data_IF_760485546685
#
_entry.id   IF_760485546685
#
_cell.length_a   1.000
_cell.length_b   1.000
_cell.length_c   1.000
_cell.angle_alpha   90.00
_cell.angle_beta   90.00
_cell.angle_gamma   90.00
#
_symmetry.space_group_name_H-M   'P 1'
#
loop_
_entity.id
_entity.type
_entity.pdbx_description
1 polymer ?
#
# COMPACT_ATOMS: atom_id res chain seq x y z
N UNK A 1 15.52 4.67 10.26
CA UNK A 1 14.33 5.41 8.73
C UNK A 1 15.26 5.32 7.69
N UNK A 2 15.42 4.33 6.45
CA UNK A 2 15.94 4.93 5.56
C UNK A 2 15.41 5.97 4.68
N UNK A 3 16.76 6.45 4.16
CA UNK A 3 16.00 7.85 3.27
C UNK A 3 17.15 7.65 2.15
N UNK A 4 16.81 7.48 0.85
CA UNK A 4 17.82 8.16 -0.32
C UNK A 4 16.90 9.07 -1.32
N UNK A 5 17.78 9.77 -1.82
CA UNK A 5 17.65 10.87 -2.55
C UNK A 5 18.46 10.57 -4.12
N UNK A 6 17.64 11.26 -5.00
CA UNK A 6 17.98 11.28 -6.22
C UNK A 6 18.55 10.16 -7.10
N UNK A 7 17.87 9.14 -6.89
CA UNK A 7 18.38 7.81 -7.02
C UNK A 7 17.95 6.89 -8.49
N UNK A 8 19.05 6.45 -9.42
CA UNK A 8 18.24 5.86 -10.80
C UNK A 8 18.16 4.32 -10.36
N UNK A 9 17.64 3.92 -10.85
CA UNK A 9 16.87 2.71 -11.49
C UNK A 9 17.23 1.87 -10.70
N UNK A 10 19.14 1.10 -10.91
CA UNK A 10 19.77 0.57 -10.04
C UNK A 10 19.50 0.61 -8.69
N UNK A 11 19.78 1.99 -7.77
CA UNK A 11 19.79 2.34 -6.72
C UNK A 11 18.12 1.70 -6.15
N UNK A 12 17.58 2.46 -6.83
CA UNK A 12 16.02 2.15 -6.25
C UNK A 12 15.96 0.78 -6.46
N UNK A 13 16.12 -0.09 -7.21
CA UNK A 13 16.14 -1.64 -7.21
C UNK A 13 17.13 -2.17 -5.95
N UNK A 14 18.17 -2.07 -5.91
CA UNK A 14 18.72 -2.27 -4.82
C UNK A 14 18.48 -1.97 -3.38
N UNK A 15 17.87 -0.54 -3.16
CA UNK A 15 17.39 -0.08 -1.70
C UNK A 15 15.99 -1.42 -1.52
N UNK A 16 15.02 -1.24 -2.47
CA UNK A 16 13.98 -2.51 -2.34
C UNK A 16 14.57 -3.80 -2.16
N UNK A 17 15.41 -4.06 -2.40
CA UNK A 17 15.79 -5.53 -2.13
C UNK A 17 16.85 -5.46 -0.71
N UNK A 18 17.41 -4.77 -0.68
CA UNK A 18 18.26 -4.52 0.81
C UNK A 18 17.01 -4.33 1.78
N UNK A 19 15.89 -3.97 1.70
CA UNK A 19 14.69 -3.48 2.47
C UNK A 19 13.96 -5.14 2.91
N UNK A 20 13.78 -5.38 1.70
CA UNK A 20 13.23 -6.54 1.63
C UNK A 20 13.94 -8.23 2.63
N UNK A 21 15.41 -8.14 2.29
CA UNK A 21 16.60 -8.74 2.79
C UNK A 21 16.43 -8.73 4.41
N UNK A 22 16.35 -7.44 4.84
CA UNK A 22 16.49 -7.10 6.66
C UNK A 22 15.25 -8.28 7.28
N UNK A 23 15.69 -8.39 8.46
CA UNK A 23 14.91 -8.59 9.48
C UNK A 23 13.76 -7.77 10.11
N UNK A 24 12.70 -8.74 9.63
CA UNK A 24 11.66 -7.66 10.07
C UNK A 24 11.06 -8.64 11.39
N UNK A 25 11.62 -9.32 12.40
CA UNK A 25 11.44 -9.84 13.53
C UNK A 25 11.69 -9.32 14.14
N UNK A 26 10.86 -7.68 15.05
CA UNK A 26 10.81 -7.13 15.88
C UNK A 26 9.06 -7.02 16.59
N UNK A 27 9.29 -8.40 17.49
CA UNK A 27 8.20 -8.74 18.42
C UNK A 27 8.55 -10.41 18.30
N UNK A 28 8.68 -10.86 19.67
CA UNK A 28 8.07 -12.13 19.90
C UNK A 28 6.70 -12.69 19.37
N UNK A 29 6.35 -12.93 18.36
CA UNK A 29 5.08 -13.48 17.91
C UNK A 29 4.99 -14.68 17.64
N UNK A 30 4.28 -14.89 18.45
CA UNK A 30 3.37 -16.54 18.25
C UNK A 30 3.08 -16.27 17.36
N UNK A 31 3.17 -17.64 15.76
CA UNK A 31 2.28 -17.48 14.57
C UNK A 31 0.56 -17.76 14.89
N UNK A 32 0.04 -17.54 13.59
CA UNK A 32 -1.29 -17.66 13.67
C UNK A 32 -1.84 -19.40 13.17
N UNK A 33 -2.05 -19.52 14.26
CA UNK A 33 -2.59 -21.20 13.82
C UNK A 33 -3.64 -20.97 12.76
N UNK A 34 -3.25 -21.93 11.62
CA UNK A 34 -4.31 -21.58 10.74
C UNK A 34 -5.57 -23.14 11.08
N UNK A 35 -6.57 -22.92 10.32
CA UNK A 35 -7.73 -24.11 10.71
C UNK A 35 -7.38 -25.47 10.25
N UNK A 36 -6.02 -25.60 9.04
CA UNK A 36 -5.29 -27.00 9.07
C UNK A 36 -4.31 -26.90 10.33
N UNK A 37 -4.52 -26.31 11.19
CA UNK A 37 -3.53 -26.38 12.39
C UNK A 37 -1.73 -26.02 12.22
N UNK A 38 -1.39 -25.69 10.83
CA UNK A 38 -0.40 -25.29 10.57
C UNK A 38 0.49 -23.74 11.41
N UNK A 39 1.06 -23.38 11.45
CA UNK A 39 1.96 -22.09 12.25
C UNK A 39 1.94 -21.64 11.12
N UNK A 40 1.51 -20.05 10.69
CA UNK A 40 2.00 -19.43 9.72
C UNK A 40 2.55 -18.21 10.44
N UNK A 41 4.11 -18.27 10.09
CA UNK A 41 4.72 -17.06 10.65
C UNK A 41 4.17 -15.58 10.34
N UNK A 42 4.30 -14.91 11.56
CA UNK A 42 3.71 -13.89 11.39
C UNK A 42 4.28 -12.77 10.29
N UNK A 43 5.34 -13.13 9.37
CA UNK A 43 6.20 -12.25 8.80
C UNK A 43 5.62 -12.12 7.24
N UNK A 44 4.82 -13.51 6.68
CA UNK A 44 4.02 -14.17 5.67
C UNK A 44 2.33 -13.27 5.62
N UNK A 45 2.05 -12.49 6.77
CA UNK A 45 1.07 -11.80 6.99
C UNK A 45 1.05 -10.40 7.53
N UNK A 46 2.27 -10.16 7.30
CA UNK A 46 2.71 -8.53 7.80
C UNK A 46 2.36 -7.87 6.47
N UNK A 47 1.57 -6.74 6.67
CA UNK A 47 0.93 -5.90 5.48
C UNK A 47 2.23 -4.75 4.79
N UNK A 48 2.00 -4.72 3.85
CA UNK A 48 3.48 -4.26 2.85
C UNK A 48 2.41 -2.51 2.06
N UNK A 49 2.66 -1.63 2.79
CA UNK A 49 1.95 -0.43 2.59
C UNK A 49 2.88 0.51 1.83
N UNK A 50 2.63 0.99 0.46
CA UNK A 50 3.12 1.44 -0.63
C UNK A 50 2.51 2.81 -0.74
N UNK A 51 3.03 3.95 -0.40
CA UNK A 51 2.81 4.98 -1.24
C UNK A 51 3.71 6.27 -2.22
N UNK A 52 2.64 6.27 -3.09
CA UNK A 52 3.24 6.87 -4.22
C UNK A 52 3.12 7.94 -4.93
N UNK A 53 4.28 9.12 -4.58
CA UNK A 53 3.55 10.30 -4.97
C UNK A 53 4.23 10.42 -6.49
N UNK A 54 3.62 10.39 -7.48
CA UNK A 54 4.15 10.60 -8.78
C UNK A 54 3.00 11.24 -9.93
N UNK A 55 3.51 12.13 -10.77
CA UNK A 55 2.84 12.65 -11.45
C UNK A 55 2.68 11.58 -12.83
N UNK A 56 1.44 10.99 -12.81
CA UNK A 56 1.24 10.20 -14.28
C UNK A 56 0.81 10.46 -15.32
N UNK A 57 1.25 11.85 -16.07
CA UNK A 57 1.01 12.49 -17.08
C UNK A 57 0.61 13.56 -16.76
N UNK A 58 0.14 14.93 -17.25
CA UNK A 58 -0.37 16.02 -17.46
C UNK A 58 -1.76 16.63 -17.23
N UNK A 59 -2.78 15.97 -17.45
CA UNK A 59 -4.04 15.80 -17.12
C UNK A 59 -4.22 16.41 -15.95
N UNK A 60 -5.34 17.17 -16.03
CA UNK A 60 -5.83 17.79 -14.57
C UNK A 60 -6.87 16.51 -14.30
N UNK A 61 -6.72 15.53 -13.44
CA UNK A 61 -8.14 14.68 -13.01
C UNK A 61 -9.12 15.96 -12.85
N UNK A 62 -10.18 15.35 -13.59
CA UNK A 62 -11.52 15.70 -13.39
C UNK A 62 -11.94 15.09 -11.60
N UNK A 63 -12.65 16.25 -11.17
CA UNK A 63 -13.37 16.34 -9.97
C UNK A 63 -14.16 14.64 -9.75
N UNK A 64 -14.13 13.66 -8.61
CA UNK A 64 -14.82 12.61 -8.40
C UNK A 64 -15.75 12.90 -7.58
N UNK A 65 -16.84 13.06 -7.85
CA UNK A 65 -18.14 13.29 -7.39
C UNK A 65 -18.69 12.14 -6.33
N UNK A 66 -18.90 11.87 -4.87
CA UNK A 66 -19.15 10.59 -4.45
C UNK A 66 -20.13 10.01 -5.31
N UNK A 67 -20.49 9.30 -5.80
CA UNK A 67 -21.51 8.37 -6.17
C UNK A 67 -21.85 7.69 -5.22
N UNK A 68 -23.19 8.17 -4.76
CA UNK A 68 -23.68 7.75 -3.31
C UNK A 68 -24.62 6.61 -3.99
N UNK A 69 -23.35 5.27 -4.20
CA UNK A 69 -24.48 3.85 -4.22
C UNK A 69 -25.45 3.61 -3.25
N UNK A 70 -26.86 3.31 -3.46
CA UNK A 70 -27.56 3.16 -2.82
C UNK A 70 -27.25 1.54 -2.10
N UNK A 71 -27.15 1.65 -0.86
CA UNK A 71 -26.61 0.17 0.45
C UNK A 71 -27.08 -1.21 -0.62
N UNK A 72 -27.72 -1.19 -1.20
CA UNK A 72 -28.21 -2.50 -2.14
C UNK A 72 -27.37 -2.47 -3.26
N UNK A 73 -26.03 -2.67 -3.18
CA UNK A 73 -24.94 -3.31 -4.12
C UNK A 73 -24.44 -4.90 -3.76
N UNK A 74 -24.70 -6.03 -4.09
CA UNK A 74 -23.91 -7.11 -3.84
C UNK A 74 -22.27 -6.85 -3.65
N UNK A 75 -21.57 -7.00 -2.31
CA UNK A 75 -20.41 -6.77 -2.23
C UNK A 75 -19.66 -7.58 -3.78
N UNK A 76 -18.70 -7.34 -4.36
CA UNK A 76 -17.77 -7.61 -5.53
C UNK A 76 -17.26 -9.23 -4.50
N UNK A 77 -17.65 -10.39 -5.58
CA UNK A 77 -17.29 -11.47 -4.76
C UNK A 77 -16.51 -11.86 -6.02
N UNK A 78 -15.18 -12.24 -5.29
CA UNK A 78 -14.22 -12.64 -6.11
C UNK A 78 -14.88 -13.93 -6.92
N UNK A 79 -14.50 -14.18 -7.87
CA UNK A 79 -15.12 -15.81 -8.91
C UNK A 79 -13.78 -16.58 -8.86
N UNK A 80 -12.14 -15.78 -8.47
CA UNK A 80 -10.89 -16.74 -8.24
C UNK A 80 -11.44 -17.33 -7.32
N UNK A 81 -11.09 -18.79 -7.99
CA UNK A 81 -11.06 -20.23 -6.96
C UNK A 81 -9.77 -19.81 -6.10
N UNK A 82 -9.54 -19.46 -4.87
CA UNK A 82 -8.20 -19.75 -3.76
C UNK A 82 -8.40 -20.85 -3.25
N UNK A 83 -7.17 -21.98 -3.58
CA UNK A 83 -7.50 -23.17 -2.51
C UNK A 83 -7.76 -22.49 -1.51
N UNK A 84 -8.27 -23.58 -0.14
CA UNK A 84 -8.88 -22.98 1.02
C UNK A 84 -7.47 -22.90 2.08
N UNK A 85 -6.71 -23.63 1.60
CA UNK A 85 -5.31 -23.65 2.61
C UNK A 85 -4.21 -22.99 1.97
N UNK A 86 -4.11 -22.24 1.43
CA UNK A 86 -3.43 -21.05 0.87
C UNK A 86 -3.94 -19.98 0.79
N UNK A 87 -2.47 -18.90 1.09
CA UNK A 87 -2.67 -17.42 1.09
C UNK A 87 -1.71 -16.87 -0.22
N UNK A 88 -2.49 -16.31 -1.10
CA UNK A 88 -1.62 -15.18 -2.24
C UNK A 88 -0.44 -15.18 -2.58
N UNK A 89 0.36 -15.27 -3.45
CA UNK A 89 1.67 -15.13 -2.82
C UNK A 89 1.49 -13.07 -3.01
N UNK A 90 0.68 -12.46 -3.20
CA UNK A 90 0.74 -11.40 -3.55
C UNK A 90 -0.75 -10.90 -2.22
N UNK A 91 -0.54 -11.36 -1.27
CA UNK A 91 -1.43 -10.94 0.07
C UNK A 91 -1.24 -9.58 0.74
N UNK A 92 -1.84 -8.88 1.51
CA UNK A 92 -1.34 -8.07 2.54
C UNK A 92 -0.61 -6.90 1.71
N UNK A 93 -1.16 -6.77 0.34
CA UNK A 93 -0.24 -5.54 0.28
C UNK A 93 -1.31 -4.12 -0.24
N UNK A 94 -1.10 -3.16 0.54
CA UNK A 94 -1.89 -1.56 0.14
C UNK A 94 -0.62 -0.81 -0.53
N UNK A 95 -1.49 -0.64 -2.35
CA UNK A 95 -1.20 0.17 -2.77
C UNK A 95 -1.80 1.85 -2.95
N UNK A 96 -1.43 2.99 -2.44
CA UNK A 96 -1.96 3.77 -2.78
C UNK A 96 -1.28 4.98 -3.49
N UNK A 97 -2.15 5.59 -4.60
CA UNK A 97 -1.45 6.36 -5.58
C UNK A 97 -1.83 7.65 -5.55
N UNK A 98 -1.01 8.70 -5.67
CA UNK A 98 -1.37 10.15 -5.86
C UNK A 98 -2.69 10.79 -6.78
N UNK A 99 -1.98 10.07 -8.30
CA UNK A 99 -2.94 10.20 -9.26
C UNK A 99 -3.42 8.33 -9.76
N UNK A 100 -4.04 8.53 -10.79
CA UNK A 100 -4.29 7.45 -11.69
C UNK A 100 -3.43 7.95 -13.14
N UNK A 101 -3.42 6.97 -13.80
CA UNK A 101 -2.45 6.81 -15.01
C UNK A 101 -3.00 8.04 -15.83
N UNK A 102 -1.81 8.77 -16.51
CA UNK A 102 -2.71 10.13 -17.32
C UNK A 102 -2.55 11.96 -16.64
N UNK A 103 -2.66 11.38 -15.35
CA UNK A 103 -2.74 12.82 -14.91
C UNK A 103 -2.20 13.09 -13.70
N UNK A 104 -1.77 14.82 -13.90
CA UNK A 104 -0.82 15.29 -12.86
C UNK A 104 -1.02 15.35 -11.03
N UNK A 105 0.09 15.49 -10.80
CA UNK A 105 -0.01 15.40 -8.90
C UNK A 105 0.21 16.95 -8.54
N UNK A 106 -0.40 16.96 -7.65
CA UNK A 106 -0.15 18.66 -7.16
C UNK A 106 0.54 18.75 -5.90
N UNK A 107 0.89 19.86 -5.92
CA UNK A 107 2.32 19.97 -5.22
C UNK A 107 1.77 21.87 -4.88
N UNK A 108 2.28 22.19 -3.32
CA UNK A 108 2.09 23.36 -2.98
C UNK A 108 4.01 23.48 -2.77
N UNK A 109 4.65 24.76 -3.50
CA UNK A 109 5.90 24.55 -2.69
C UNK A 109 6.05 24.58 -1.62
N UNK A 110 5.88 25.76 -0.75
CA UNK A 110 6.02 25.35 0.52
C UNK A 110 6.18 24.30 1.56
N UNK A 111 4.55 23.87 1.36
CA UNK A 111 4.11 23.04 2.34
C UNK A 111 3.93 21.29 1.29
N UNK A 112 4.51 21.04 0.43
CA UNK A 112 4.64 19.88 -0.27
C UNK A 112 3.56 19.12 -0.54
N UNK A 113 3.68 18.09 -1.23
CA UNK A 113 2.37 17.62 -1.87
C UNK A 113 1.31 17.02 -1.31
N UNK A 114 0.12 17.48 -1.91
CA UNK A 114 -1.35 17.38 -1.20
C UNK A 114 -1.72 15.60 -0.92
N UNK A 115 -1.64 14.54 -1.47
CA UNK A 115 -1.33 13.13 -1.48
C UNK A 115 -0.58 13.24 0.71
N UNK A 116 0.65 13.41 0.04
CA UNK A 116 1.38 12.98 1.40
C UNK A 116 1.16 14.35 2.63
N UNK A 117 0.71 15.68 2.35
CA UNK A 117 -0.08 16.31 3.53
C UNK A 117 -1.09 15.67 4.31
N UNK A 118 -2.33 14.94 2.71
CA UNK A 118 -3.62 14.50 3.87
C UNK A 118 -3.26 13.03 4.38
N UNK A 119 -2.61 12.37 3.84
CA UNK A 119 -1.74 10.73 4.06
C UNK A 119 -1.29 10.96 5.53
N UNK A 120 -0.50 11.64 5.74
CA UNK A 120 0.59 12.41 7.41
C UNK A 120 -0.89 13.05 8.65
N UNK A 121 -1.68 13.54 7.72
CA UNK A 121 -3.04 14.08 8.83
C UNK A 121 -3.50 13.13 9.12
N UNK A 122 -3.96 11.82 8.51
CA UNK A 122 -4.96 11.09 8.91
C UNK A 122 -4.48 9.85 9.25
N UNK A 123 -3.07 9.71 9.02
CA UNK A 123 -2.08 8.56 10.17
C UNK A 123 -1.78 9.24 11.22
N UNK A 124 -1.90 10.45 11.81
CA UNK A 124 -1.80 10.92 12.80
C UNK A 124 -2.75 10.76 13.81
N UNK A 125 -4.45 10.89 12.80
CA UNK A 125 -5.36 11.36 13.94
C UNK A 125 -6.13 10.13 13.78
N UNK A 126 -5.67 9.35 13.06
CA UNK A 126 -6.13 7.58 13.11
C UNK A 126 -5.50 6.65 13.46
N UNK A 127 -4.13 6.71 13.64
CA UNK A 127 -3.50 5.58 13.97
C UNK A 127 -2.82 5.88 15.25
N UNK A 128 -3.58 4.95 16.34
CA UNK A 128 -3.57 4.92 17.77
C UNK A 128 -2.02 4.80 18.29
#
# INVERSE_FOLDING_TARGET
VLTKQDCNRHQILQALRDLAARDHTHGQVEGIVGVDGQIVTSQELKPKLFFIQACRGTDNQPAAFRQIFSEDKDMPVSDAAVPRDSIPEMADYLLAMSTVPHYASYREVEKGTWFIQSLCRHLKQLVP
#
